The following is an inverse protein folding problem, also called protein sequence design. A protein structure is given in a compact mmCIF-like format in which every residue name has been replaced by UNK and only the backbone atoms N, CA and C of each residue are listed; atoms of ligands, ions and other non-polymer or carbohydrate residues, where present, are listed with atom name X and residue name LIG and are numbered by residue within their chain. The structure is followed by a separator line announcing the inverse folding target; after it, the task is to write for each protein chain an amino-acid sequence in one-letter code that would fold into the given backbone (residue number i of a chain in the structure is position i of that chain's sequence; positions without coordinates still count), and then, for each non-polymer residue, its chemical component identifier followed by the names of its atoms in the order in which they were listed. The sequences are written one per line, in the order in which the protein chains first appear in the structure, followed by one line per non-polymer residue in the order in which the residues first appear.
data_IF_142623312881
#
_entry.id   IF_142623312881
#
_cell.length_a   1.000
_cell.length_b   1.000
_cell.length_c   1.000
_cell.angle_alpha   90.00
_cell.angle_beta   90.00
_cell.angle_gamma   90.00
#
_symmetry.space_group_name_H-M   'P 1'
#
loop_
_entity.id
_entity.type
_entity.pdbx_description
1 polymer ?
#
# COMPACT_ATOMS: atom_id res chain seq x y z
N UNK A 1 19.48 3.60 -15.05
CA UNK A 1 19.47 4.20 -13.53
C UNK A 1 20.88 3.62 -12.91
N UNK A 2 21.41 5.28 -12.54
CA UNK A 2 22.27 4.72 -11.39
C UNK A 2 22.19 4.20 -10.08
N UNK A 3 22.91 3.27 -9.75
CA UNK A 3 22.42 2.60 -7.87
C UNK A 3 21.98 3.13 -7.10
N UNK A 4 23.06 4.56 -7.13
CA UNK A 4 23.12 5.42 -6.09
C UNK A 4 21.65 5.78 -5.87
N UNK A 5 21.31 6.42 -6.54
CA UNK A 5 20.06 7.51 -6.80
C UNK A 5 18.85 5.97 -5.90
N UNK A 6 18.53 5.14 -7.09
CA UNK A 6 17.54 3.91 -6.65
C UNK A 6 17.81 3.57 -5.07
N UNK A 7 18.78 3.27 -4.33
CA UNK A 7 19.13 2.73 -2.71
C UNK A 7 19.47 3.96 -1.87
N UNK A 8 19.32 5.42 -2.52
CA UNK A 8 18.86 6.15 -1.28
C UNK A 8 18.10 6.31 -0.34
N UNK A 9 18.59 6.54 0.65
CA UNK A 9 17.86 6.30 1.71
C UNK A 9 17.30 7.07 2.48
N UNK A 10 17.89 8.35 1.47
CA UNK A 10 16.69 10.13 1.96
C UNK A 10 16.59 10.44 1.00
N UNK A 11 15.88 11.72 0.92
CA UNK A 11 15.18 12.22 0.08
C UNK A 11 16.46 12.55 -1.11
N UNK A 12 15.42 12.31 -2.27
CA UNK A 12 16.04 12.99 -3.58
C UNK A 12 16.33 14.45 -3.84
N UNK A 13 17.22 15.00 -4.34
CA UNK A 13 16.90 16.59 -4.68
C UNK A 13 16.27 16.39 -5.88
N UNK A 14 16.30 17.62 -6.54
CA UNK A 14 14.96 17.94 -7.84
C UNK A 14 16.40 17.25 -8.76
N UNK A 15 17.04 17.65 -9.33
CA UNK A 15 18.12 16.47 -10.35
C UNK A 15 18.33 15.06 -9.98
N UNK A 16 18.53 14.58 -9.15
CA UNK A 16 18.53 13.28 -8.86
C UNK A 16 16.75 12.48 -8.90
N UNK A 17 15.50 13.25 -8.63
CA UNK A 17 14.08 13.27 -9.00
C UNK A 17 14.41 13.17 -10.50
N UNK A 18 14.13 14.08 -11.05
CA UNK A 18 13.94 14.24 -12.93
C UNK A 18 15.36 13.28 -13.15
N UNK A 19 16.48 12.92 -12.60
CA UNK A 19 16.86 11.87 -13.31
C UNK A 19 16.14 10.31 -13.01
N UNK A 20 15.87 10.27 -11.56
CA UNK A 20 14.77 9.05 -11.22
C UNK A 20 13.68 9.15 -12.19
N UNK A 21 12.95 9.94 -12.62
CA UNK A 21 11.65 9.96 -13.66
C UNK A 21 12.00 9.47 -14.59
N UNK A 22 13.17 9.56 -15.14
CA UNK A 22 13.57 9.30 -16.43
C UNK A 22 13.47 7.48 -16.69
N UNK A 23 13.42 6.25 -15.63
CA UNK A 23 13.26 5.15 -15.98
C UNK A 23 12.24 4.92 -16.76
N UNK A 24 11.06 5.97 -16.45
CA UNK A 24 9.32 5.33 -17.22
C UNK A 24 9.89 5.12 -18.35
N UNK A 25 10.63 6.46 -19.17
CA UNK A 25 11.06 5.97 -20.49
C UNK A 25 12.22 5.24 -20.87
N UNK A 26 12.96 5.34 -20.38
CA UNK A 26 14.37 4.08 -20.68
C UNK A 26 13.73 3.07 -20.50
N UNK A 27 12.59 2.35 -19.49
CA UNK A 27 12.13 1.50 -19.26
C UNK A 27 11.15 0.89 -20.58
N UNK A 28 9.95 1.97 -21.13
CA UNK A 28 9.57 2.30 -22.39
C UNK A 28 10.34 1.61 -23.24
N UNK A 29 11.78 2.59 -23.74
CA UNK A 29 12.48 2.21 -24.98
C UNK A 29 12.87 0.82 -25.19
N UNK A 30 13.36 0.18 -23.79
CA UNK A 30 14.11 -1.04 -23.43
C UNK A 30 12.93 -2.18 -24.13
N UNK A 31 11.62 -2.00 -24.05
CA UNK A 31 10.90 -2.79 -23.96
C UNK A 31 10.22 -3.18 -25.36
N UNK A 32 10.22 -1.45 -25.34
CA UNK A 32 9.26 -1.37 -27.16
C UNK A 32 10.31 -1.96 -28.23
N UNK A 33 11.59 -2.13 -27.83
CA UNK A 33 12.90 -2.37 -28.90
C UNK A 33 12.93 -4.09 -28.38
N UNK A 34 12.23 -5.18 -27.61
CA UNK A 34 12.70 -6.23 -28.01
C UNK A 34 11.95 -7.10 -28.81
N UNK A 35 11.70 -7.77 -29.52
CA UNK A 35 10.89 -9.16 -30.55
C UNK A 35 9.87 -9.34 -29.46
N UNK A 36 9.96 -9.98 -28.29
CA UNK A 36 9.33 -11.06 -27.91
C UNK A 36 8.60 -10.38 -26.68
N UNK A 37 8.54 -8.51 -26.47
CA UNK A 37 7.96 -7.96 -25.85
C UNK A 37 6.65 -7.21 -26.18
N UNK A 38 5.40 -7.49 -25.92
CA UNK A 38 4.01 -6.61 -26.15
C UNK A 38 4.87 -5.35 -25.78
N UNK A 39 4.17 -4.24 -26.90
CA UNK A 39 4.09 -2.63 -26.80
C UNK A 39 3.12 -2.26 -26.00
N UNK A 40 2.49 -2.97 -25.18
CA UNK A 40 1.17 -3.08 -24.40
C UNK A 40 2.14 -2.83 -23.07
N UNK A 41 3.30 -3.85 -22.78
CA UNK A 41 4.01 -4.18 -21.35
C UNK A 41 4.63 -2.91 -21.21
N UNK A 42 5.65 -2.10 -22.65
CA UNK A 42 6.21 -1.35 -22.65
C UNK A 42 5.41 0.02 -21.99
N UNK A 43 4.01 0.32 -22.41
CA UNK A 43 3.14 1.21 -22.16
C UNK A 43 2.75 1.22 -20.64
N UNK A 44 3.14 -0.42 -19.74
CA UNK A 44 2.59 -0.06 -18.84
C UNK A 44 4.07 0.65 -17.95
N UNK A 45 5.10 0.26 -18.07
CA UNK A 45 6.48 0.68 -17.59
C UNK A 45 6.44 1.99 -18.04
N UNK A 46 5.73 2.82 -19.05
CA UNK A 46 6.00 4.02 -19.32
C UNK A 46 5.28 4.74 -18.66
N UNK A 47 3.64 4.34 -17.95
CA UNK A 47 2.82 5.18 -17.38
C UNK A 47 2.38 4.99 -16.11
N UNK A 48 2.50 4.07 -15.26
CA UNK A 48 2.50 3.64 -14.22
C UNK A 48 3.17 4.42 -13.08
N UNK A 49 3.72 5.91 -13.49
CA UNK A 49 3.71 7.11 -12.14
C UNK A 49 2.88 8.37 -13.04
N UNK A 50 1.72 7.86 -13.99
CA UNK A 50 0.92 9.22 -14.83
C UNK A 50 0.15 8.94 -13.64
N UNK A 51 -0.83 10.41 -13.33
CA UNK A 51 -1.51 10.68 -12.26
C UNK A 51 -2.95 10.47 -13.05
N UNK A 52 -4.24 10.46 -12.37
CA UNK A 52 -5.35 10.52 -13.03
C UNK A 52 -5.57 11.84 -13.14
N UNK A 53 -5.61 12.65 -12.68
CA UNK A 53 -5.59 14.36 -12.43
C UNK A 53 -4.03 15.08 -13.43
N UNK A 54 -3.60 13.97 -13.80
CA UNK A 54 -2.43 14.69 -15.04
C UNK A 54 -1.45 15.16 -14.16
N UNK A 55 -1.09 15.21 -12.79
CA UNK A 55 -0.01 15.99 -12.37
C UNK A 55 1.43 14.84 -12.34
N UNK A 56 0.80 13.71 -12.57
CA UNK A 56 2.13 12.46 -12.82
C UNK A 56 2.79 12.95 -13.61
N UNK A 57 3.62 11.84 -14.34
CA UNK A 57 5.23 11.84 -15.19
C UNK A 57 5.28 10.14 -16.04
N UNK A 58 5.40 10.55 -17.12
CA UNK A 58 6.27 11.23 -17.66
C UNK A 58 5.89 12.23 -19.04
N UNK A 59 4.77 11.88 -18.95
CA UNK A 59 3.51 12.98 -20.49
C UNK A 59 2.33 13.31 -19.42
N UNK A 60 2.40 13.39 -17.95
CA UNK A 60 1.10 13.97 -17.54
C UNK A 60 -0.05 13.93 -18.40
N UNK A 61 -0.80 12.85 -19.37
CA UNK A 61 -2.03 12.51 -19.35
C UNK A 61 -2.81 12.07 -18.02
N UNK A 62 -4.09 12.35 -18.52
CA UNK A 62 -5.33 11.82 -17.66
C UNK A 62 -6.36 11.02 -18.20
N UNK A 63 -6.96 10.89 -16.92
CA UNK A 63 -8.08 9.86 -17.07
C UNK A 63 -8.11 8.69 -17.64
N UNK A 64 -8.50 8.32 -19.10
CA UNK A 64 -9.02 7.48 -19.62
C UNK A 64 -7.81 7.66 -20.63
N UNK A 65 -6.72 8.35 -21.06
CA UNK A 65 -5.59 8.05 -21.63
C UNK A 65 -4.56 7.20 -21.02
N UNK A 66 -4.58 7.14 -19.75
CA UNK A 66 -3.96 6.24 -18.60
C UNK A 66 -4.38 4.74 -19.41
N UNK A 67 -3.44 3.88 -19.80
CA UNK A 67 -3.60 2.40 -19.70
C UNK A 67 -4.38 1.59 -18.89
N UNK A 68 -5.26 1.07 -18.07
CA UNK A 68 -5.70 0.43 -17.15
C UNK A 68 -4.69 -0.58 -16.51
N UNK A 69 -4.47 -1.13 -17.07
CA UNK A 69 -2.98 -1.83 -16.49
C UNK A 69 -1.80 -1.49 -15.37
N UNK A 70 -1.51 0.08 -16.35
CA UNK A 70 -0.60 0.81 -15.82
C UNK A 70 -1.30 1.32 -14.10
N UNK A 71 -2.77 1.92 -14.36
CA UNK A 71 -3.21 2.27 -13.17
C UNK A 71 -2.72 1.24 -12.26
N UNK A 72 -3.14 -0.19 -12.40
CA UNK A 72 -3.07 -1.36 -11.17
C UNK A 72 -1.91 -1.40 -11.07
N UNK A 73 -0.94 -1.28 -11.75
CA UNK A 73 0.62 -0.87 -11.40
C UNK A 73 1.28 -0.14 -10.33
N UNK A 74 0.19 0.80 -11.11
CA UNK A 74 0.69 2.47 -10.14
C UNK A 74 0.06 2.30 -8.48
N UNK A 75 -0.96 1.62 -8.17
CA UNK A 75 -1.90 1.10 -6.92
C UNK A 75 -0.64 0.17 -6.39
N UNK A 76 -0.54 -0.99 -6.60
CA UNK A 76 0.64 -1.68 -6.63
C UNK A 76 1.87 -1.03 -6.01
N UNK A 77 2.28 -0.36 -6.66
CA UNK A 77 3.66 0.16 -6.88
C UNK A 77 3.86 0.73 -5.84
N UNK A 78 2.83 1.63 -5.38
CA UNK A 78 2.92 3.01 -4.77
C UNK A 78 2.46 2.24 -3.16
N UNK A 79 1.58 1.42 -2.73
CA UNK A 79 1.36 0.70 -1.79
C UNK A 79 2.85 -0.25 -1.40
N UNK A 80 3.58 -0.76 -2.16
CA UNK A 80 4.49 -1.16 -1.56
C UNK A 80 6.26 -0.23 -1.18
N UNK A 81 5.79 0.75 -1.97
CA UNK A 81 6.83 2.22 -1.67
C UNK A 81 6.65 2.26 -0.17
N UNK A 82 4.91 2.25 0.03
CA UNK A 82 5.04 2.99 1.45
C UNK A 82 4.82 2.18 2.66
N UNK A 83 4.97 0.75 2.24
CA UNK A 83 5.56 -0.22 3.15
C UNK A 83 6.63 -0.95 3.26
N UNK A 84 7.46 -0.61 2.29
CA UNK A 84 9.28 -0.96 2.33
C UNK A 84 10.25 0.55 2.51
N UNK A 85 9.28 1.58 2.26
CA UNK A 85 10.06 2.49 2.20
C UNK A 85 11.07 2.54 0.37
N UNK A 86 11.26 4.28 0.18
CA UNK A 86 12.06 4.22 -1.08
C UNK A 86 12.60 5.19 -1.14
N UNK A 87 13.32 6.11 -2.01
CA UNK A 87 14.45 7.09 -1.81
C UNK A 87 13.10 8.27 -1.85
N UNK A 88 12.75 8.92 -0.50
CA UNK A 88 12.29 10.19 -0.14
C UNK A 88 10.83 9.84 0.38
N UNK A 89 10.60 8.54 0.47
CA UNK A 89 9.49 7.59 1.24
C UNK A 89 9.72 7.12 2.40
N UNK A 90 9.65 7.55 3.41
CA UNK A 90 9.64 6.90 4.97
C UNK A 90 8.46 5.59 4.84
N UNK A 91 9.04 4.45 5.20
CA UNK A 91 8.65 3.32 5.44
C UNK A 91 7.60 3.90 6.59
N UNK A 92 5.96 3.27 6.05
CA UNK A 92 4.88 3.25 7.50
C UNK A 92 4.10 1.84 7.62
N UNK A 93 3.55 1.72 8.51
CA UNK A 93 2.56 0.53 8.65
C UNK A 93 1.83 0.00 7.69
N UNK A 94 1.32 -0.79 7.58
CA UNK A 94 0.07 -1.01 6.77
C UNK A 94 -1.27 -0.15 6.56
N UNK A 95 -1.92 -0.09 7.99
CA UNK A 95 -3.26 0.60 8.30
C UNK A 95 -2.79 2.12 7.57
N UNK A 96 -1.32 2.72 7.92
CA UNK A 96 -1.36 3.77 7.79
C UNK A 96 -0.67 4.18 6.15
N UNK A 97 -0.17 2.91 5.59
CA UNK A 97 -0.49 3.23 4.10
C UNK A 97 -1.96 3.02 3.33
N UNK A 98 -2.76 2.10 3.78
CA UNK A 98 -4.40 2.05 3.21
C UNK A 98 -4.53 3.55 3.56
N UNK A 99 -4.30 4.04 4.57
CA UNK A 99 -4.69 5.99 4.95
C UNK A 99 -4.23 6.81 4.19
N UNK A 100 -2.63 6.45 3.36
CA UNK A 100 -2.20 7.71 2.36
C UNK A 100 -3.13 7.21 0.88
N UNK A 101 -3.54 5.60 1.06
CA UNK A 101 -3.73 5.13 0.07
C UNK A 101 -5.33 6.19 -0.21
N UNK A 102 -5.91 6.18 0.42
CA UNK A 102 -7.20 6.55 0.80
C UNK A 102 -7.52 8.33 0.38
N UNK A 103 -6.07 8.73 1.06
CA UNK A 103 -6.12 10.43 0.73
C UNK A 103 -5.76 10.31 -0.58
N UNK A 104 -4.83 9.79 -1.18
CA UNK A 104 -4.76 10.04 -2.89
C UNK A 104 -5.52 9.43 -4.11
N UNK A 105 -6.84 8.52 -3.58
CA UNK A 105 -7.87 8.25 -4.39
C UNK A 105 -8.64 9.71 -4.95
N UNK A 106 -8.96 9.64 -5.97
CA UNK A 106 -9.47 10.59 -7.15
C UNK A 106 -8.42 11.69 -7.48
N UNK A 107 -7.27 11.80 -6.80
CA UNK A 107 -6.24 12.72 -6.89
C UNK A 107 -5.16 11.65 -7.88
N UNK A 108 -4.51 10.92 -7.64
CA UNK A 108 -3.51 10.13 -8.14
C UNK A 108 -3.90 8.90 -8.97
N UNK A 109 -4.99 8.24 -8.39
CA UNK A 109 -5.54 7.09 -8.98
C UNK A 109 -7.12 7.28 -8.96
N UNK A 110 -7.73 6.54 -9.47
CA UNK A 110 -9.04 6.11 -9.78
C UNK A 110 -9.45 5.62 -8.37
N UNK A 111 -10.71 6.32 -7.80
CA UNK A 111 -10.99 6.34 -6.47
C UNK A 111 -11.61 4.74 -6.67
N UNK A 112 -12.13 4.13 -7.76
CA UNK A 112 -12.52 2.57 -7.45
C UNK A 112 -11.61 1.63 -7.53
N UNK A 113 -10.32 2.41 -7.70
CA UNK A 113 -9.35 1.32 -7.66
C UNK A 113 -8.89 1.14 -6.72
N UNK A 114 -8.30 2.20 -6.13
CA UNK A 114 -7.93 2.46 -3.92
C UNK A 114 -9.17 1.19 -3.64
N UNK A 115 -10.87 1.58 -3.90
CA UNK A 115 -11.54 0.46 -3.48
C UNK A 115 -11.44 -0.85 -3.42
N UNK A 116 -11.31 -1.04 -4.69
CA UNK A 116 -10.76 -2.77 -4.74
C UNK A 116 -9.66 -3.01 -3.84
N UNK A 117 -8.62 -2.48 -4.83
CA UNK A 117 -7.62 -2.89 -3.78
C UNK A 117 -7.49 -3.24 -2.20
N UNK A 118 -8.00 -2.18 -1.79
CA UNK A 118 -8.17 -2.06 -0.12
C UNK A 118 -9.22 -3.24 0.12
N UNK A 119 -9.91 -3.60 -0.31
CA UNK A 119 -10.70 -5.20 -0.29
C UNK A 119 -9.55 -6.42 -0.03
N UNK A 120 -8.61 -6.42 -0.60
CA UNK A 120 -7.72 -7.05 -0.96
C UNK A 120 -6.18 -7.25 0.16
N UNK A 121 -6.05 -5.98 0.96
CA UNK A 121 -4.93 -5.48 1.53
C UNK A 121 -5.62 -5.75 2.97
N UNK A 122 -4.43 -6.16 4.17
CA UNK A 122 -4.85 -6.45 5.17
C UNK A 122 -4.27 -5.36 6.07
N UNK A 123 -5.09 -4.45 6.50
CA UNK A 123 -4.27 -2.89 6.96
C UNK A 123 -4.06 -3.40 8.39
N UNK A 124 -4.08 -4.99 9.35
CA UNK A 124 -3.85 -5.49 9.93
C UNK A 124 -3.50 -6.76 9.89
N UNK A 125 -2.33 -7.03 9.41
CA UNK A 125 -2.10 -8.40 9.09
C UNK A 125 -2.34 -9.50 10.22
N UNK A 126 -2.37 -10.44 9.79
CA UNK A 126 -2.69 -11.87 10.97
C UNK A 126 -1.08 -12.11 11.80
N UNK A 127 -1.01 -12.50 12.98
CA UNK A 127 0.23 -12.22 13.97
C UNK A 127 0.58 -11.26 14.75
N UNK A 128 -0.20 -9.91 13.80
CA UNK A 128 0.17 -8.71 15.16
C UNK A 128 -0.62 -8.34 15.87
N UNK A 129 0.58 -8.11 17.31
CA UNK A 129 0.04 -7.76 18.14
C UNK A 129 -0.76 -6.34 18.48
N UNK A 130 -1.93 -6.06 19.08
CA UNK A 130 -2.27 -4.99 19.07
C UNK A 130 -3.19 -4.60 20.28
N UNK A 131 -3.33 -3.51 20.65
CA UNK A 131 -3.95 -3.06 21.90
C UNK A 131 -5.81 -2.45 21.03
N UNK A 132 -6.73 -2.57 21.73
CA UNK A 132 -7.74 -2.28 21.75
C UNK A 132 -7.96 -1.14 22.33
N UNK A 133 -8.55 -0.01 21.77
CA UNK A 133 -9.66 1.17 22.46
C UNK A 133 -10.00 1.15 23.92
N UNK A 134 -10.84 -0.47 24.34
CA UNK A 134 -11.15 -0.56 25.29
C UNK A 134 -10.26 -0.85 26.58
N UNK A 135 -8.85 -0.86 25.96
CA UNK A 135 -7.26 -1.68 26.76
C UNK A 135 -7.19 -2.65 26.89
N UNK A 136 -7.82 -4.10 25.79
CA UNK A 136 -7.33 -5.04 26.27
C UNK A 136 -5.88 -5.02 24.89
N UNK A 137 -5.81 -6.45 25.22
CA UNK A 137 -4.66 -6.40 24.17
C UNK A 137 -4.60 -7.64 23.61
N UNK A 138 -4.35 -8.01 22.13
CA UNK A 138 -4.88 -9.30 21.43
C UNK A 138 -3.92 -9.48 20.44
N UNK A 139 -4.17 -10.29 19.48
CA UNK A 139 -3.38 -11.28 18.80
C UNK A 139 -4.43 -11.20 17.19
N UNK A 140 -3.89 -10.34 16.06
CA UNK A 140 -4.81 -10.81 15.01
C UNK A 140 -4.58 -11.97 14.59
N UNK A 141 -6.16 -12.52 14.27
CA UNK A 141 -6.44 -14.23 14.24
C UNK A 141 -7.08 -13.98 12.92
N UNK A 142 -7.51 -13.44 12.08
CA UNK A 142 -8.14 -13.25 10.94
C UNK A 142 -8.27 -12.14 10.53
N UNK A 143 -8.91 -11.82 9.28
CA UNK A 143 -9.04 -10.80 8.09
C UNK A 143 -10.82 -11.01 7.76
N UNK A 144 -11.43 -9.64 8.09
CA UNK A 144 -13.06 -9.89 7.35
C UNK A 144 -12.97 -8.82 5.46
N UNK A 145 -13.38 -10.49 4.95
CA UNK A 145 -13.35 -9.72 3.86
C UNK A 145 -13.83 -8.43 3.22
N UNK A 146 -13.54 -7.45 2.41
CA UNK A 146 -13.73 -6.05 1.81
C UNK A 146 -13.44 -5.15 3.12
N UNK A 147 -13.01 -5.25 4.53
CA UNK A 147 -13.08 -4.73 5.60
C UNK A 147 -11.96 -4.82 6.54
N UNK A 148 -10.45 -4.25 5.51
CA UNK A 148 -9.51 -4.38 6.18
C UNK A 148 -8.99 -3.33 7.51
N UNK A 149 -9.56 -2.94 8.23
CA UNK A 149 -9.47 -1.83 9.29
C UNK A 149 -10.62 -2.83 10.22
N UNK A 150 -11.30 -3.73 10.00
CA UNK A 150 -12.06 -4.54 10.93
C UNK A 150 -11.65 -5.79 11.04
N UNK A 151 -10.43 -6.38 11.75
CA UNK A 151 -9.94 -7.77 11.59
C UNK A 151 -10.86 -8.49 12.68
N UNK A 152 -10.67 -9.91 12.90
CA UNK A 152 -10.38 -10.96 14.15
C UNK A 152 -9.44 -10.39 15.27
N UNK A 153 -9.29 -9.83 16.66
CA UNK A 153 -8.57 -10.03 17.24
C UNK A 153 -9.22 -10.87 18.86
N UNK A 154 -7.67 -11.79 18.87
CA UNK A 154 -7.83 -13.02 20.19
C UNK A 154 -7.49 -12.13 21.62
N UNK A 155 -7.92 -12.17 22.00
CA UNK A 155 -7.64 -11.20 23.22
C UNK A 155 -7.29 -12.57 24.43
N UNK A 156 -6.56 -12.78 25.36
CA UNK A 156 -6.56 -13.38 26.51
C UNK A 156 -6.48 -13.13 28.06
N UNK A 157 -7.55 -13.55 28.68
CA UNK A 157 -8.05 -13.35 30.03
C UNK A 157 -7.08 -13.82 30.54
N UNK A 158 -6.35 -14.22 31.88
CA UNK A 158 -5.97 -14.96 32.88
C UNK A 158 -5.28 -14.79 34.16
N UNK A 159 -4.80 -15.85 34.86
CA UNK A 159 -3.68 -14.97 36.16
C UNK A 159 -2.35 -15.97 35.07
N UNK A 160 -1.11 -15.44 35.31
CA UNK A 160 -0.01 -15.81 35.37
C UNK A 160 0.10 -17.40 35.76
N UNK A 161 -0.60 -17.94 36.09
CA UNK A 161 -1.12 -19.53 36.17
C UNK A 161 -1.90 -19.99 35.02
N UNK A 162 -0.91 -20.48 34.01
CA UNK A 162 -1.46 -20.92 33.15
C UNK A 162 -3.22 -21.76 32.97
N UNK A 163 -3.47 -22.38 34.45
CA UNK A 163 -4.47 -23.09 34.67
C UNK A 163 -5.96 -22.79 34.02
N UNK A 164 -6.26 -21.38 34.05
CA UNK A 164 -7.60 -20.93 34.04
C UNK A 164 -7.05 -19.56 32.33
N UNK A 165 -6.89 -19.81 31.61
CA UNK A 165 -6.95 -18.70 30.29
C UNK A 165 -8.28 -18.77 29.53
N UNK A 166 -9.01 -17.94 29.70
CA UNK A 166 -9.66 -17.39 28.95
C UNK A 166 -9.64 -16.84 27.84
N UNK A 167 -10.19 -17.42 26.49
CA UNK A 167 -9.97 -17.05 25.17
C UNK A 167 -11.31 -16.23 24.11
N UNK A 168 -10.64 -15.23 24.25
CA UNK A 168 -12.12 -14.67 23.83
C UNK A 168 -11.45 -14.10 22.24
N UNK A 169 -12.88 -13.91 21.21
CA UNK A 169 -12.13 -13.65 20.12
C UNK A 169 -13.23 -12.17 19.54
N UNK A 170 -12.71 -11.20 19.19
CA UNK A 170 -13.95 -9.90 19.28
C UNK A 170 -13.55 -10.32 17.24
N UNK A 171 -14.71 -10.27 16.52
CA UNK A 171 -14.76 -10.03 15.49
C UNK A 171 -15.21 -8.38 15.41
N UNK A 172 -13.71 -7.68 14.75
CA UNK A 172 -15.01 -5.82 15.14
C UNK A 172 -15.55 -5.81 13.66
N UNK A 173 -16.07 -6.26 13.08
CA UNK A 173 -17.60 -5.90 11.97
C UNK A 173 -18.97 -6.15 12.62
N UNK A 174 -18.45 -7.02 14.10
CA UNK A 174 -19.83 -6.96 14.79
C UNK A 174 -19.72 -6.02 16.18
N UNK A 175 -18.52 -6.10 16.25
CA UNK A 175 -18.01 -4.53 17.53
C UNK A 175 -18.06 -3.68 17.32
N UNK A 176 -19.07 -2.89 16.19
CA UNK A 176 -19.04 -1.53 16.11
C UNK A 176 -18.14 -0.68 16.81
N UNK A 177 -18.19 -0.55 17.95
CA UNK A 177 -17.23 0.51 18.94
C UNK A 177 -15.99 0.35 19.49
N UNK A 178 -15.77 -1.34 18.89
CA UNK A 178 -14.40 -1.75 19.13
C UNK A 178 -13.14 -1.53 18.12
N UNK A 179 -12.05 -0.70 18.30
CA UNK A 179 -11.13 -0.71 16.99
C UNK A 179 -9.66 -0.76 17.65
N UNK A 180 -9.00 -1.34 16.58
CA UNK A 180 -7.15 -1.22 16.71
C UNK A 180 -6.64 0.37 17.19
N UNK A 181 -6.55 0.29 18.49
CA UNK A 181 -6.20 1.57 19.10
C UNK A 181 -4.13 2.04 18.10
N UNK A 182 -3.37 1.08 18.96
CA UNK A 182 -2.54 0.35 18.08
C UNK A 182 -1.72 -0.77 17.78
N UNK A 183 -0.48 -0.84 16.81
CA UNK A 183 -0.11 -1.98 16.96
C UNK A 183 1.10 -2.03 18.06
N UNK A 184 1.30 -2.79 18.47
CA UNK A 184 2.18 -3.73 19.58
C UNK A 184 3.03 -4.20 19.22
N UNK A 185 4.76 -2.99 18.92
CA UNK A 185 5.81 -3.21 18.27
C UNK A 185 6.87 -3.78 19.17
#
# INVERSE_FOLDING_TARGET
MPKEIVNKRGPLTQEERELYQTHTTQGYDLLRKKKDSSIFIAHMAYQHHEWTNGKGYPRQIKGTAIHPQAEIVAVADFYDCLIHGSPGIPRVLPHVACEIMMANAGVRFRQELIRIFLQYIAAYPTGYTVKLNNGETGVIVGQNKGLPTRPIVRVFEGKINLKQVRVLEHNLVNERTLFVEYIIE
#
